data_IF_016051804166
#
_entry.id   IF_016051804166
#
_cell.length_a   1.000
_cell.length_b   1.000
_cell.length_c   1.000
_cell.angle_alpha   90.00
_cell.angle_beta   90.00
_cell.angle_gamma   90.00
#
_symmetry.space_group_name_H-M   'P 1'
#
loop_
_entity.id
_entity.type
_entity.pdbx_description
1 polymer ?
#
# COMPACT_ATOMS: atom_id res chain seq x y z
N UNK A 1 -21.94 -41.17 29.87
CA UNK A 1 -22.77 -40.49 28.64
C UNK A 1 -22.59 -39.35 28.63
N UNK A 2 -22.29 -38.54 29.81
CA UNK A 2 -21.92 -37.31 30.35
C UNK A 2 -20.92 -36.33 29.65
N UNK A 3 -20.01 -37.12 29.85
CA UNK A 3 -18.49 -36.31 29.09
C UNK A 3 -18.43 -36.57 27.79
N UNK A 4 -18.77 -36.90 26.86
CA UNK A 4 -19.21 -37.08 25.26
C UNK A 4 -20.13 -35.61 24.68
N UNK A 5 -21.10 -35.44 25.88
CA UNK A 5 -22.00 -34.61 25.05
C UNK A 5 -21.29 -32.75 25.50
N UNK A 6 -20.66 -33.09 26.25
CA UNK A 6 -19.51 -31.53 27.01
C UNK A 6 -18.43 -31.11 25.80
N UNK A 7 -17.71 -32.12 25.03
CA UNK A 7 -16.82 -32.70 24.68
C UNK A 7 -17.48 -31.94 23.18
N UNK A 8 -18.62 -32.53 22.48
CA UNK A 8 -18.76 -31.94 21.48
C UNK A 8 -19.60 -30.70 21.70
N UNK A 9 -19.99 -29.86 22.67
CA UNK A 9 -20.49 -28.51 22.66
C UNK A 9 -19.40 -27.49 22.96
N UNK A 10 -18.29 -27.93 23.35
CA UNK A 10 -17.16 -27.16 23.64
C UNK A 10 -16.11 -27.14 22.39
N UNK A 11 -16.13 -27.73 21.51
CA UNK A 11 -15.48 -27.85 20.17
C UNK A 11 -16.57 -27.10 18.89
N UNK A 12 -17.71 -27.15 19.38
CA UNK A 12 -18.85 -26.60 18.13
C UNK A 12 -18.96 -24.88 18.84
N UNK A 13 -18.15 -24.87 19.79
CA UNK A 13 -18.54 -23.24 20.23
C UNK A 13 -17.07 -22.65 20.42
N UNK A 14 -16.08 -23.68 20.12
CA UNK A 14 -14.82 -23.26 19.73
C UNK A 14 -14.48 -23.10 18.44
N UNK A 15 -15.25 -23.81 17.32
CA UNK A 15 -15.12 -23.50 15.86
C UNK A 15 -15.72 -22.12 15.65
N UNK A 16 -16.97 -21.72 16.12
CA UNK A 16 -17.86 -20.52 15.69
C UNK A 16 -16.81 -19.95 16.25
N UNK A 17 -16.26 -19.66 17.26
CA UNK A 17 -15.67 -18.15 17.84
C UNK A 17 -14.29 -18.16 16.61
N UNK A 18 -13.89 -18.75 16.37
CA UNK A 18 -12.69 -19.03 15.55
C UNK A 18 -13.34 -18.59 13.87
N UNK A 19 -14.17 -18.74 13.69
CA UNK A 19 -15.09 -18.16 12.89
C UNK A 19 -15.74 -16.68 12.63
N UNK A 20 -16.13 -16.78 13.77
CA UNK A 20 -16.69 -15.59 13.81
C UNK A 20 -15.35 -13.90 13.96
N UNK A 21 -14.12 -14.62 14.90
CA UNK A 21 -13.04 -13.82 15.01
C UNK A 21 -12.17 -13.31 13.96
N UNK A 22 -12.52 -14.71 13.22
CA UNK A 22 -11.52 -14.69 11.18
C UNK A 22 -12.26 -13.67 10.66
N UNK A 23 -13.43 -14.08 10.55
CA UNK A 23 -14.37 -13.09 9.84
C UNK A 23 -14.34 -11.09 10.43
N UNK A 24 -14.51 -10.79 11.49
CA UNK A 24 -14.43 -9.87 12.21
C UNK A 24 -12.65 -9.66 11.87
N UNK A 25 -11.67 -10.45 11.53
CA UNK A 25 -10.49 -9.81 11.22
C UNK A 25 -10.19 -9.38 9.94
N UNK A 26 -11.12 -10.20 9.23
CA UNK A 26 -11.13 -9.83 7.42
C UNK A 26 -11.78 -8.51 7.10
N UNK A 27 -12.62 -7.85 7.99
CA UNK A 27 -13.29 -6.68 7.90
C UNK A 27 -12.54 -5.80 8.27
N UNK A 28 -11.77 -5.59 9.67
CA UNK A 28 -10.82 -5.04 9.80
C UNK A 28 -9.72 -4.90 9.07
N UNK A 29 -9.02 -5.66 8.38
CA UNK A 29 -8.15 -6.02 7.24
C UNK A 29 -8.86 -4.82 6.10
N UNK A 30 -9.80 -5.29 6.02
CA UNK A 30 -10.24 -4.17 5.00
C UNK A 30 -10.78 -2.84 4.95
N UNK A 31 -11.16 -2.40 6.12
CA UNK A 31 -11.44 -1.16 6.41
C UNK A 31 -9.62 -0.49 6.11
N UNK A 32 -8.91 -0.95 7.01
CA UNK A 32 -7.32 -0.55 7.12
C UNK A 32 -6.89 -0.56 5.55
N UNK A 33 -6.49 -1.36 4.48
CA UNK A 33 -6.56 -1.54 3.11
C UNK A 33 -7.19 -0.24 2.51
N UNK A 34 -8.25 0.00 2.82
CA UNK A 34 -9.71 0.73 2.15
C UNK A 34 -8.87 2.45 2.26
N UNK A 35 -8.41 2.64 3.91
CA UNK A 35 -8.07 3.68 4.38
C UNK A 35 -6.65 4.20 4.04
N UNK A 36 -5.43 3.04 3.13
CA UNK A 36 -4.30 3.36 2.84
C UNK A 36 -4.61 3.85 1.58
N UNK A 37 -5.59 3.22 0.70
CA UNK A 37 -6.19 3.32 -0.77
C UNK A 37 -6.63 4.84 -0.84
N UNK A 38 -7.57 4.98 -0.18
CA UNK A 38 -8.03 6.20 0.10
C UNK A 38 -7.47 7.46 0.39
N UNK A 39 -6.06 7.21 1.35
CA UNK A 39 -5.21 8.37 1.64
C UNK A 39 -4.63 8.37 0.30
N UNK A 40 -4.26 7.70 -1.04
CA UNK A 40 -3.35 7.92 -1.96
C UNK A 40 -4.40 8.53 -2.84
N UNK A 41 -5.57 8.47 -3.07
CA UNK A 41 -6.80 9.25 -3.62
C UNK A 41 -6.27 10.81 -3.35
N UNK A 42 -6.31 10.61 -1.84
CA UNK A 42 -6.72 11.98 -1.72
C UNK A 42 -5.43 12.90 -1.65
N UNK A 43 -4.43 12.47 -1.12
CA UNK A 43 -3.01 13.15 -1.25
C UNK A 43 -2.02 12.94 -2.46
N UNK A 44 -2.40 11.90 -3.06
CA UNK A 44 -1.43 11.18 -3.88
C UNK A 44 -0.31 10.73 -3.41
N UNK A 45 0.54 10.25 -4.11
CA UNK A 45 1.95 9.26 -3.86
C UNK A 45 3.21 9.86 -4.43
N UNK A 46 3.72 10.09 -3.68
CA UNK A 46 5.46 10.27 -3.91
C UNK A 46 6.29 9.45 -4.91
N UNK A 47 6.15 9.82 -6.33
CA UNK A 47 6.62 9.39 -7.21
C UNK A 47 8.05 9.31 -7.71
N UNK A 48 9.23 8.50 -7.65
CA UNK A 48 10.49 8.27 -8.22
C UNK A 48 10.36 7.65 -9.67
N UNK A 49 11.08 8.46 -10.84
CA UNK A 49 11.50 7.61 -11.90
C UNK A 49 12.86 7.43 -11.73
N UNK A 50 13.48 6.43 -12.22
CA UNK A 50 14.74 6.34 -12.28
C UNK A 50 15.11 5.22 -13.46
N UNK A 51 16.02 5.32 -13.83
CA UNK A 51 17.21 4.41 -14.76
C UNK A 51 18.24 5.52 -15.85
N UNK A 52 18.95 4.57 -16.04
CA UNK A 52 19.95 4.86 -16.88
C UNK A 52 19.94 6.43 -17.87
N UNK A 53 20.98 6.60 -18.11
CA UNK A 53 20.47 7.86 -18.99
C UNK A 53 20.36 7.30 -20.53
N UNK A 54 19.46 8.33 -21.37
CA UNK A 54 18.82 7.79 -22.12
C UNK A 54 17.69 6.32 -21.92
N UNK A 55 18.04 5.99 -21.30
CA UNK A 55 16.55 4.85 -21.06
C UNK A 55 15.01 5.68 -21.23
N UNK A 56 14.51 6.80 -21.53
CA UNK A 56 13.37 6.95 -21.77
C UNK A 56 12.88 8.04 -20.52
N UNK A 57 13.33 8.26 -19.13
CA UNK A 57 12.84 8.65 -18.61
C UNK A 57 11.64 10.17 -19.19
N UNK A 58 12.99 11.00 -19.52
CA UNK A 58 12.23 12.20 -19.94
C UNK A 58 10.71 11.73 -20.82
N UNK A 59 11.06 11.03 -22.01
CA UNK A 59 9.59 10.62 -22.63
C UNK A 59 9.03 10.34 -21.54
N UNK A 60 9.05 9.15 -20.94
CA UNK A 60 8.03 8.90 -19.75
C UNK A 60 7.35 10.26 -18.91
N UNK A 61 8.24 10.48 -18.63
CA UNK A 61 7.65 11.90 -17.73
C UNK A 61 6.93 13.20 -18.85
N UNK A 62 7.01 13.17 -20.19
CA UNK A 62 6.24 13.78 -20.94
C UNK A 62 4.78 13.09 -21.12
N UNK A 63 4.89 11.67 -21.42
CA UNK A 63 3.66 11.13 -21.68
C UNK A 63 2.86 10.87 -20.34
N UNK A 64 3.57 11.03 -19.18
CA UNK A 64 2.65 10.86 -18.04
C UNK A 64 2.60 12.36 -17.75
N UNK A 65 2.52 13.30 -17.58
CA UNK A 65 2.32 15.16 -17.78
C UNK A 65 1.09 15.38 -18.99
N UNK A 66 1.28 14.31 -19.81
CA UNK A 66 0.30 14.58 -21.42
C UNK A 66 -1.29 15.32 -20.82
N UNK A 67 -1.50 16.61 -21.66
CA UNK A 67 -3.10 16.87 -21.25
C UNK A 67 -3.58 17.25 -20.31
N UNK A 68 -3.04 16.71 -18.95
CA UNK A 68 -3.31 17.24 -17.55
C UNK A 68 -2.22 17.53 -16.72
N UNK A 69 -1.94 19.05 -16.63
CA UNK A 69 -1.10 19.05 -15.89
C UNK A 69 -1.49 19.44 -14.75
N UNK A 70 -2.03 19.14 -13.82
CA UNK A 70 -2.19 19.70 -12.37
C UNK A 70 -1.54 21.15 -12.24
N UNK A 71 -2.57 22.20 -12.44
CA UNK A 71 -1.73 23.28 -12.08
C UNK A 71 -1.48 23.33 -10.21
N UNK A 72 -0.06 23.04 -10.10
CA UNK A 72 0.62 23.28 -8.64
C UNK A 72 0.28 24.76 -8.14
N UNK A 73 -0.46 25.08 -7.88
CA UNK A 73 -0.53 26.16 -6.83
C UNK A 73 0.51 25.78 -5.36
N UNK A 74 1.50 26.44 -5.52
CA UNK A 74 2.56 25.95 -4.91
C UNK A 74 1.40 26.64 -3.01
N UNK A 75 0.94 25.81 -2.39
CA UNK A 75 0.47 25.53 -0.92
C UNK A 75 1.72 26.36 -0.08
N UNK A 76 1.73 27.14 0.12
CA UNK A 76 2.34 27.93 0.82
C UNK A 76 2.19 27.34 2.45
N UNK A 77 2.90 27.18 3.16
CA UNK A 77 3.19 26.54 4.85
C UNK A 77 3.88 25.45 4.70
N UNK A 78 4.13 24.62 3.67
CA UNK A 78 4.64 23.18 4.10
C UNK A 78 6.31 23.15 3.69
N UNK A 79 6.98 23.80 4.61
CA UNK A 79 8.31 23.83 4.46
C UNK A 79 9.08 22.44 4.42
N UNK A 80 9.73 22.23 2.96
CA UNK A 80 10.69 20.72 2.97
C UNK A 80 10.04 20.03 1.73
N UNK A 81 11.02 20.16 0.69
CA UNK A 81 10.92 19.32 -0.30
C UNK A 81 9.87 19.88 -1.45
N UNK A 82 10.74 20.01 -2.80
CA UNK A 82 10.01 20.99 -3.83
C UNK A 82 9.61 19.40 -4.65
N UNK A 83 8.39 19.31 -4.78
CA UNK A 83 7.50 19.23 -5.42
C UNK A 83 8.18 19.21 -7.23
N UNK A 84 8.56 18.99 -7.57
CA UNK A 84 8.82 19.58 -9.07
C UNK A 84 7.58 19.25 -10.05
N UNK A 85 6.61 18.37 -10.04
CA UNK A 85 5.65 18.25 -10.86
C UNK A 85 4.74 17.03 -10.27
N UNK A 86 2.85 17.65 -9.98
CA UNK A 86 2.13 16.72 -10.08
C UNK A 86 1.20 16.12 -11.24
N UNK A 87 1.31 15.30 -11.80
CA UNK A 87 0.52 14.55 -12.42
C UNK A 87 -0.20 13.88 -12.28
N UNK A 88 -1.37 13.85 -12.76
CA UNK A 88 -2.53 12.95 -13.13
C UNK A 88 -2.53 11.68 -13.94
N UNK A 89 -2.56 10.62 -12.96
CA UNK A 89 -2.56 9.20 -13.78
C UNK A 89 -3.90 8.66 -13.24
N UNK A 90 -4.67 8.59 -14.00
CA UNK A 90 -5.97 7.73 -13.98
C UNK A 90 -6.86 8.91 -12.83
N UNK A 91 -7.14 7.89 -11.09
CA UNK A 91 -7.54 8.71 -10.42
C UNK A 91 -6.81 9.09 -9.52
N UNK A 92 -5.56 8.51 -9.71
CA UNK A 92 -4.27 8.85 -8.77
C UNK A 92 -3.42 10.27 -9.48
N UNK A 93 -3.26 10.90 -8.13
CA UNK A 93 -2.01 11.95 -8.53
C UNK A 93 -0.19 11.32 -8.14
N UNK A 94 0.21 11.25 -8.63
CA UNK A 94 2.10 11.21 -8.85
C UNK A 94 2.13 12.90 -8.58
N UNK A 95 3.10 12.50 -7.41
CA UNK A 95 3.76 13.91 -6.66
C UNK A 95 5.69 13.48 -7.41
N UNK A 96 5.92 13.98 -8.73
CA UNK A 96 7.13 13.66 -9.02
C UNK A 96 8.28 14.02 -8.56
N UNK A 97 9.11 13.55 -8.24
CA UNK A 97 9.82 14.17 -7.74
C UNK A 97 10.99 14.64 -8.62
N UNK A 98 11.98 15.53 -8.61
CA UNK A 98 12.92 15.69 -9.89
C UNK A 98 13.88 14.41 -9.40
N UNK A 99 13.92 13.90 -11.12
CA UNK A 99 14.81 12.56 -11.50
C UNK A 99 15.78 14.05 -12.73
N UNK A 100 15.62 14.55 -12.76
CA UNK A 100 16.37 15.49 -13.91
C UNK A 100 17.56 15.89 -13.45
N UNK A 101 18.01 16.10 -12.00
CA UNK A 101 19.01 16.12 -11.38
C UNK A 101 19.83 15.34 -11.54
N UNK A 102 19.68 14.10 -12.28
CA UNK A 102 20.77 13.28 -12.71
C UNK A 102 21.35 13.82 -13.76
N UNK A 103 21.50 15.59 -14.65
CA UNK A 103 22.37 15.95 -15.43
C UNK A 103 23.83 15.89 -15.11
N UNK A 104 24.50 14.88 -15.71
CA UNK A 104 25.81 14.90 -16.31
C UNK A 104 26.96 15.89 -15.46
N UNK A 105 26.94 16.49 -14.62
CA UNK A 105 28.05 17.71 -14.49
C UNK A 105 29.03 16.69 -14.05
N UNK A 106 30.16 16.75 -14.88
CA UNK A 106 31.75 16.16 -14.16
C UNK A 106 32.16 16.92 -13.09
N UNK A 107 31.97 17.21 -11.98
CA UNK A 107 32.96 17.55 -10.86
C UNK A 107 32.03 17.05 -9.47
N UNK A 108 32.61 17.32 -8.45
CA UNK A 108 32.86 16.58 -7.06
C UNK A 108 31.43 16.67 -6.78
N UNK A 109 30.30 17.53 -7.49
CA UNK A 109 28.37 17.73 -7.05
C UNK A 109 27.92 16.05 -7.59
N UNK A 110 28.60 15.73 -8.09
CA UNK A 110 28.12 14.59 -8.67
C UNK A 110 28.18 13.24 -7.55
N UNK A 111 28.35 13.41 -6.64
CA UNK A 111 28.51 12.01 -5.27
C UNK A 111 27.70 12.58 -4.79
N UNK A 112 27.26 13.89 -4.51
CA UNK A 112 25.91 14.70 -3.56
C UNK A 112 24.30 14.78 -4.00
N UNK A 113 24.81 14.51 -5.78
CA UNK A 113 23.65 14.52 -6.39
C UNK A 113 22.92 13.15 -6.35
N UNK A 114 23.63 12.28 -6.77
CA UNK A 114 23.77 10.63 -6.83
C UNK A 114 22.81 10.51 -4.86
N UNK A 115 23.89 11.05 -4.03
CA UNK A 115 23.42 10.71 -2.65
C UNK A 115 21.87 11.04 -2.06
N UNK A 116 20.93 12.37 -3.06
CA UNK A 116 20.20 12.97 -2.74
C UNK A 116 18.79 12.15 -3.87
N UNK A 117 19.39 11.77 -4.71
CA UNK A 117 18.54 11.25 -5.86
C UNK A 117 18.59 9.78 -5.07
N UNK A 118 19.13 8.61 -4.45
CA UNK A 118 19.34 7.54 -3.52
C UNK A 118 17.95 7.73 -2.44
N UNK A 119 18.38 9.23 -1.40
CA UNK A 119 17.69 9.50 -0.52
C UNK A 119 16.21 9.28 -0.93
N UNK A 120 15.78 10.15 -2.10
CA UNK A 120 14.98 10.58 -2.66
C UNK A 120 14.04 9.24 -2.99
N UNK A 121 14.73 8.47 -3.29
CA UNK A 121 14.23 6.87 -4.04
C UNK A 121 13.79 5.90 -2.76
N UNK A 122 14.72 6.08 -1.30
CA UNK A 122 14.11 5.92 -0.34
C UNK A 122 13.06 6.12 0.22
N UNK A 123 12.39 7.35 0.06
CA UNK A 123 11.29 7.97 0.60
C UNK A 123 10.01 8.11 0.07
N UNK A 124 10.45 7.51 -1.83
CA UNK A 124 9.16 7.52 -2.42
C UNK A 124 8.45 6.33 -1.97
N UNK A 125 6.78 6.35 -2.35
CA UNK A 125 5.81 5.66 -2.01
C UNK A 125 5.10 4.77 -3.07
N UNK A 126 5.81 5.27 -4.62
CA UNK A 126 5.67 4.18 -5.99
C UNK A 126 7.45 4.65 -6.71
N UNK A 127 8.07 3.73 -7.04
CA UNK A 127 8.81 3.57 -7.66
C UNK A 127 8.90 3.07 -9.26
N UNK A 128 9.02 4.40 -10.67
CA UNK A 128 8.61 3.74 -11.67
C UNK A 128 10.16 3.61 -12.29
N UNK A 129 10.87 2.11 -12.40
CA UNK A 129 11.75 1.93 -13.25
C UNK A 129 12.54 1.63 -14.26
N UNK A 130 13.13 2.31 -15.10
CA UNK A 130 12.54 2.80 -16.85
C UNK A 130 14.20 2.50 -17.18
N UNK A 131 13.76 1.17 -17.85
CA UNK A 131 14.73 0.13 -18.63
C UNK A 131 15.19 0.30 -20.36
N UNK A 132 15.96 0.23 -21.02
CA UNK A 132 15.71 0.18 -22.30
C UNK A 132 15.76 -1.18 -23.15
N UNK A 133 14.87 -1.30 -23.54
CA UNK A 133 14.83 -2.75 -24.21
C UNK A 133 15.19 -2.92 -25.38
N UNK A 134 15.59 -1.82 -25.77
CA UNK A 134 16.77 -2.08 -27.12
C UNK A 134 18.03 -3.01 -26.42
N UNK A 135 18.91 -2.47 -25.66
CA UNK A 135 19.85 -3.00 -25.23
C UNK A 135 19.88 -4.30 -24.03
N UNK A 136 20.92 -4.83 -24.24
CA UNK A 136 21.33 -5.91 -22.88
C UNK A 136 21.18 -5.26 -21.73
N UNK A 137 21.33 -5.95 -20.69
CA UNK A 137 21.14 -5.52 -18.95
C UNK A 137 22.70 -5.20 -18.69
N UNK A 138 22.64 -3.63 -18.56
CA UNK A 138 23.94 -3.73 -18.19
C UNK A 138 24.31 -4.13 -16.39
N UNK A 139 25.44 -3.73 -15.95
CA UNK A 139 25.65 -3.82 -14.33
C UNK A 139 24.91 -2.78 -13.60
N UNK A 140 25.00 -1.69 -14.06
CA UNK A 140 24.03 -0.66 -13.72
C UNK A 140 22.67 -0.99 -13.32
N UNK A 141 22.11 -1.16 -14.12
CA UNK A 141 20.35 -1.83 -14.62
C UNK A 141 20.09 -2.72 -13.48
N UNK A 142 21.15 -3.77 -12.93
CA UNK A 142 21.16 -5.20 -12.25
C UNK A 142 21.12 -4.38 -10.65
N UNK A 143 22.01 -3.51 -10.54
CA UNK A 143 22.41 -2.42 -9.35
C UNK A 143 20.79 -1.60 -9.09
N UNK A 144 19.95 -0.83 -9.92
CA UNK A 144 19.10 -0.53 -9.87
C UNK A 144 18.07 -1.71 -9.25
N UNK A 145 18.05 -2.67 -9.89
CA UNK A 145 16.47 -3.37 -10.07
C UNK A 145 17.16 -4.10 -8.39
N UNK A 146 18.56 -4.57 -8.15
CA UNK A 146 18.48 -4.74 -6.83
C UNK A 146 17.68 -3.91 -5.53
N UNK A 147 18.26 -2.46 -5.88
CA UNK A 147 17.86 -1.61 -4.88
C UNK A 147 16.30 -1.51 -5.06
N UNK A 148 15.44 -1.78 -6.05
CA UNK A 148 13.92 -1.74 -5.73
C UNK A 148 13.24 -2.84 -5.17
N UNK A 149 14.23 -3.55 -4.51
CA UNK A 149 13.44 -5.18 -4.35
C UNK A 149 12.83 -4.87 -2.88
N UNK A 150 11.54 -5.51 -2.71
CA UNK A 150 11.12 -5.27 -1.55
C UNK A 150 10.09 -3.97 -1.20
N UNK A 151 9.91 -2.72 -2.22
CA UNK A 151 9.36 -1.42 -2.46
C UNK A 151 8.32 -1.86 -3.60
N UNK A 152 7.17 -0.52 -3.52
CA UNK A 152 6.46 -0.79 -4.11
C UNK A 152 7.13 -0.26 -5.66
N UNK A 153 7.53 -0.91 -6.24
CA UNK A 153 8.61 -0.83 -7.73
C UNK A 153 7.35 -1.49 -9.01
N UNK A 154 7.63 -0.87 -10.44
CA UNK A 154 7.40 -1.78 -11.56
C UNK A 154 8.87 -0.67 -12.61
N UNK A 155 9.12 -2.19 -12.93
CA UNK A 155 9.84 -1.90 -14.13
C UNK A 155 8.93 -1.41 -15.37
N UNK A 156 9.38 -0.68 -16.09
CA UNK A 156 8.92 -0.13 -17.09
C UNK A 156 10.26 -0.49 -18.27
N UNK A 157 10.15 -1.66 -19.55
CA UNK A 157 10.84 -2.11 -20.30
C UNK A 157 10.82 -1.16 -21.85
N UNK A 158 11.13 -0.03 -21.78
CA UNK A 158 11.06 0.78 -22.94
C UNK A 158 11.14 0.52 -24.18
N UNK A 159 10.88 1.29 -25.30
CA UNK A 159 11.20 1.20 -26.44
C UNK A 159 11.10 -0.27 -27.16
N UNK A 160 9.62 -0.55 -26.82
CA UNK A 160 9.05 -1.77 -27.35
C UNK A 160 8.70 -2.06 -28.67
N UNK A 161 8.89 -0.66 -29.50
CA UNK A 161 8.97 -0.53 -30.83
C UNK A 161 10.08 -0.82 -31.26
N UNK A 162 11.12 -1.07 -31.01
CA UNK A 162 12.62 -1.85 -31.31
C UNK A 162 12.56 -3.09 -31.13
N UNK A 163 13.95 -3.82 -31.36
CA UNK A 163 14.36 -5.36 -31.33
C UNK A 163 14.67 -5.86 -29.78
N UNK A 164 13.82 -6.93 -29.13
CA UNK A 164 14.21 -6.48 -27.66
C UNK A 164 15.55 -7.27 -27.30
N UNK A 165 16.79 -6.91 -26.97
CA UNK A 165 17.41 -7.44 -26.22
C UNK A 165 17.45 -7.56 -24.49
N UNK A 166 16.56 -7.12 -23.77
CA UNK A 166 16.92 -7.18 -22.50
C UNK A 166 15.99 -8.24 -22.20
N UNK A 167 16.51 -8.58 -20.96
CA UNK A 167 16.21 -10.15 -20.67
C UNK A 167 15.26 -10.18 -19.26
N UNK A 168 14.13 -9.09 -19.37
CA UNK A 168 13.12 -8.78 -18.34
C UNK A 168 13.46 -10.04 -17.04
N UNK A 169 13.01 -11.25 -17.38
CA UNK A 169 13.34 -12.53 -16.00
C UNK A 169 14.63 -11.83 -15.49
N UNK A 170 15.74 -11.85 -15.46
CA UNK A 170 16.60 -11.53 -14.75
C UNK A 170 16.84 -10.42 -12.94
N UNK A 171 15.32 -9.59 -13.73
CA UNK A 171 15.22 -8.49 -13.18
C UNK A 171 13.44 -8.71 -12.27
N UNK A 172 12.76 -9.57 -12.65
CA UNK A 172 11.46 -9.74 -12.54
C UNK A 172 11.26 -10.35 -10.62
N UNK A 173 11.97 -11.06 -10.41
CA UNK A 173 12.11 -11.14 -9.09
C UNK A 173 11.77 -9.94 -8.02
N UNK A 174 12.72 -8.68 -8.38
CA UNK A 174 13.14 -7.55 -7.71
C UNK A 174 11.51 -6.50 -7.52
N UNK A 175 10.79 -6.84 -8.65
CA UNK A 175 9.76 -5.97 -8.48
C UNK A 175 8.35 -6.20 -8.80
N UNK A 176 7.36 -5.54 -8.56
CA UNK A 176 6.06 -5.90 -8.46
C UNK A 176 5.55 -6.43 -9.61
N UNK A 177 5.83 -5.81 -10.30
CA UNK A 177 5.52 -6.06 -11.92
C UNK A 177 6.41 -5.41 -12.91
N UNK A 178 6.81 -6.11 -13.95
CA UNK A 178 7.74 -5.72 -15.03
C UNK A 178 6.54 -5.58 -15.89
N UNK A 179 6.64 -4.48 -17.17
CA UNK A 179 5.73 -4.10 -18.04
C UNK A 179 6.34 -3.74 -19.05
N UNK A 180 6.06 -3.90 -20.18
CA UNK A 180 7.05 -3.72 -21.99
C UNK A 180 5.85 -2.61 -22.51
N UNK A 181 6.61 -1.43 -22.42
CA UNK A 181 6.13 0.01 -22.89
C UNK A 181 6.79 0.52 -24.17
N UNK A 182 6.16 1.32 -24.34
CA UNK A 182 6.73 2.42 -25.58
C UNK A 182 6.24 3.46 -25.33
N UNK A 183 6.82 4.59 -24.53
CA UNK A 183 6.82 5.79 -24.12
C UNK A 183 6.88 6.74 -24.87
N UNK A 184 6.55 7.05 -26.31
CA UNK A 184 6.11 7.25 -26.82
C UNK A 184 4.70 7.10 -27.61
N UNK A 185 4.15 6.20 -27.29
CA UNK A 185 2.68 5.86 -27.86
C UNK A 185 1.65 5.86 -26.28
N UNK A 186 0.50 6.95 -26.54
CA UNK A 186 -0.40 7.32 -26.04
C UNK A 186 -1.21 6.15 -24.77
N UNK A 187 -1.02 4.90 -25.59
CA UNK A 187 -1.37 3.65 -25.18
C UNK A 187 -0.58 2.93 -24.00
N UNK A 188 0.53 3.18 -23.83
CA UNK A 188 1.27 2.62 -22.46
C UNK A 188 0.71 3.43 -21.73
N UNK A 189 0.53 4.92 -21.52
CA UNK A 189 -0.01 5.93 -20.33
C UNK A 189 -1.26 4.89 -19.58
N UNK A 190 -2.03 4.26 -20.48
CA UNK A 190 -3.61 2.94 -19.67
C UNK A 190 -2.79 2.14 -18.67
N UNK A 191 -2.08 1.52 -19.49
CA UNK A 191 -1.24 0.12 -19.16
C UNK A 191 -0.58 0.32 -18.15
N UNK A 192 0.37 1.91 -17.71
CA UNK A 192 0.95 2.22 -16.69
C UNK A 192 -0.22 2.59 -15.45
N UNK A 193 -1.07 3.26 -15.80
CA UNK A 193 -1.98 3.76 -14.88
C UNK A 193 -2.93 2.40 -14.16
N UNK A 194 -2.57 1.48 -15.03
CA UNK A 194 -3.78 0.19 -14.46
C UNK A 194 -2.61 -0.13 -13.52
N UNK A 195 -1.39 -0.74 -14.08
CA UNK A 195 -0.19 -1.44 -13.00
C UNK A 195 -0.33 -0.20 -11.87
N UNK A 196 0.10 0.61 -11.78
CA UNK A 196 -0.37 1.75 -10.59
C UNK A 196 -0.97 1.82 -9.73
N UNK A 197 -2.25 1.66 -10.56
CA UNK A 197 -3.20 1.30 -9.57
C UNK A 197 -3.89 -0.01 -9.11
N UNK A 198 -3.39 -0.65 -9.89
CA UNK A 198 -3.40 -2.16 -8.90
C UNK A 198 -2.31 -2.35 -7.69
N UNK A 199 -1.02 -2.07 -7.95
CA UNK A 199 -0.40 -1.57 -7.20
C UNK A 199 0.01 -1.23 -5.92
N UNK A 200 -1.02 0.60 -6.05
CA UNK A 200 -1.53 0.94 -4.68
C UNK A 200 -2.77 0.57 -4.02
N UNK A 201 -3.51 -0.52 -4.81
CA UNK A 201 -4.43 -0.88 -4.47
C UNK A 201 -5.80 -0.31 -4.34
N UNK A 202 -5.66 0.72 -5.26
CA UNK A 202 -6.77 1.44 -5.91
C UNK A 202 -8.00 0.93 -6.91
N UNK A 203 -8.11 0.25 -7.14
CA UNK A 203 -8.79 0.14 -8.41
C UNK A 203 -9.81 -0.88 -7.79
N UNK A 204 -10.14 -1.43 -6.52
CA UNK A 204 -11.09 -2.02 -6.02
C UNK A 204 -11.82 -1.25 -4.66
N UNK A 205 -11.53 0.08 -4.42
CA UNK A 205 -11.69 0.92 -3.90
C UNK A 205 -13.63 1.18 -3.91
N UNK A 206 -14.63 0.83 -3.32
CA UNK A 206 -15.65 1.03 -3.25
C UNK A 206 -16.43 2.66 -2.69
N UNK A 207 -16.62 3.23 -3.83
CA UNK A 207 -16.67 4.74 -2.59
C UNK A 207 -17.74 4.47 -1.72
N UNK A 208 -19.04 3.70 -1.78
CA UNK A 208 -19.66 4.18 -0.21
C UNK A 208 -19.42 2.66 0.42
N UNK A 209 -18.12 2.45 0.33
CA UNK A 209 -17.70 1.04 1.38
C UNK A 209 -17.27 2.54 2.52
N UNK A 210 -17.27 1.29 3.86
CA UNK A 210 -17.03 1.77 5.05
C UNK A 210 -15.86 2.65 5.05
N UNK A 211 -15.20 3.67 4.82
CA UNK A 211 -13.83 4.19 5.54
C UNK A 211 -13.67 4.82 6.37
N UNK A 212 -12.36 4.49 7.02
CA UNK A 212 -12.02 5.64 8.09
C UNK A 212 -11.28 6.94 7.72
N UNK A 213 -11.93 7.97 8.71
CA UNK A 213 -11.61 9.48 8.25
C UNK A 213 -10.20 9.89 8.53
N UNK A 214 -9.45 9.43 9.55
CA UNK A 214 -8.27 9.79 9.79
C UNK A 214 -7.54 8.76 10.90
N UNK A 215 -5.84 8.92 11.30
CA UNK A 215 -5.08 8.66 11.63
C UNK A 215 -5.48 7.81 13.11
N UNK A 216 -6.42 8.66 13.69
CA UNK A 216 -6.92 7.97 15.02
C UNK A 216 -7.67 6.97 14.84
N UNK A 217 -8.57 7.15 13.94
CA UNK A 217 -9.72 5.63 13.64
C UNK A 217 -8.59 4.84 13.06
N UNK A 218 -7.62 4.62 12.05
CA UNK A 218 -6.24 3.90 11.81
C UNK A 218 -6.02 2.77 13.02
N UNK A 219 -5.56 4.14 13.62
CA UNK A 219 -4.74 3.34 14.88
C UNK A 219 -5.77 2.54 15.74
N UNK A 220 -6.79 2.86 16.08
CA UNK A 220 -7.98 1.98 16.88
C UNK A 220 -8.45 0.85 15.98
N UNK A 221 -8.34 0.94 14.70
CA UNK A 221 -8.41 -0.06 13.96
C UNK A 221 -7.55 -1.07 14.00
N UNK A 222 -6.62 -0.65 13.65
CA UNK A 222 -5.52 -1.64 14.07
C UNK A 222 -5.12 -2.34 14.98
N UNK A 223 -5.18 -1.70 16.16
CA UNK A 223 -5.13 -2.30 17.63
C UNK A 223 -6.21 -3.47 17.90
N UNK A 224 -7.53 -3.52 17.10
CA UNK A 224 -8.38 -3.68 16.91
C UNK A 224 -8.24 -5.37 16.71
N UNK A 225 -7.83 -5.56 15.45
CA UNK A 225 -6.98 -6.20 14.34
C UNK A 225 -6.05 -6.79 15.27
N UNK A 226 -5.10 -6.38 15.72
CA UNK A 226 -4.15 -7.22 16.72
C UNK A 226 -4.49 -7.49 17.46
N UNK A 227 -5.43 -7.17 18.46
CA UNK A 227 -5.63 -7.87 19.65
C UNK A 227 -6.77 -9.19 18.88
N UNK A 228 -7.71 -9.19 18.08
CA UNK A 228 -8.08 -10.19 16.88
C UNK A 228 -7.25 -11.27 16.78
N UNK A 229 -6.18 -10.90 16.00
CA UNK A 229 -5.17 -11.98 16.03
C UNK A 229 -4.57 -12.53 17.09
N UNK A 230 -4.78 -11.72 17.92
CA UNK A 230 -3.66 -12.21 19.28
C UNK A 230 -4.75 -13.61 19.72
N UNK A 231 -6.13 -13.14 19.96
CA UNK A 231 -7.70 -13.99 20.23
C UNK A 231 -7.19 -14.96 19.12
N UNK A 232 -7.01 -15.26 18.18
CA UNK A 232 -6.90 -16.20 16.86
C UNK A 232 -5.76 -17.37 17.38
N UNK A 233 -4.52 -16.39 17.38
CA UNK A 233 -3.01 -17.58 18.45
C UNK A 233 -3.72 -18.10 19.42
N UNK A 234 -4.14 -17.39 20.67
CA UNK A 234 -5.05 -18.15 21.86
C UNK A 234 -5.26 -19.82 21.32
N UNK A 235 -6.48 -19.32 20.77
CA UNK A 235 -7.37 -20.27 20.51
C UNK A 235 -6.24 -21.35 19.48
N UNK A 236 -5.60 -20.99 18.72
CA UNK A 236 -4.75 -22.13 17.97
C UNK A 236 -3.83 -22.36 18.75
N UNK A 237 -3.31 -21.85 19.58
CA UNK A 237 -2.34 -22.41 20.58
C UNK A 237 -2.72 -23.38 21.64
N UNK A 238 -4.04 -23.60 21.89
CA UNK A 238 -4.52 -24.77 23.36
C UNK A 238 -4.64 -23.71 24.69
N UNK A 239 -4.88 -22.15 24.35
CA UNK A 239 -4.39 -21.46 25.49
C UNK A 239 -6.18 -21.62 26.11
N UNK A 240 -6.22 -21.55 27.48
CA UNK A 240 -7.60 -21.22 28.48
C UNK A 240 -8.54 -20.43 27.75
N UNK A 241 -9.82 -20.17 27.46
CA UNK A 241 -10.80 -19.44 27.24
C UNK A 241 -10.63 -18.00 27.90
N UNK A 242 -9.93 -17.73 29.17
CA UNK A 242 -9.58 -16.72 29.64
C UNK A 242 -8.71 -15.87 29.22
N UNK A 243 -7.50 -16.42 28.73
CA UNK A 243 -6.69 -15.40 28.00
C UNK A 243 -7.29 -15.25 26.20
N UNK A 244 -8.27 -15.91 26.04
CA UNK A 244 -8.86 -15.53 24.69
C UNK A 244 -9.60 -14.07 24.89
N UNK A 245 -10.23 -14.23 26.36
CA UNK A 245 -11.26 -13.12 26.51
C UNK A 245 -10.80 -12.07 26.81
N UNK A 246 -9.28 -11.63 27.20
CA UNK A 246 -8.73 -10.49 27.34
C UNK A 246 -8.12 -9.91 26.02
N UNK A 247 -7.65 -10.73 25.39
CA UNK A 247 -7.62 -10.15 23.56
C UNK A 247 -9.32 -9.93 23.11
N UNK A 248 -10.37 -10.72 23.31
CA UNK A 248 -11.39 -9.90 22.73
C UNK A 248 -11.65 -8.73 23.16
N UNK A 249 -11.94 -8.91 24.68
CA UNK A 249 -12.03 -7.22 25.64
C UNK A 249 -11.09 -5.92 24.97
N UNK A 250 -9.70 -6.33 24.87
CA UNK A 250 -8.74 -5.60 24.22
C UNK A 250 -9.30 -4.64 22.66
N UNK A 251 -9.64 -6.15 22.14
CA UNK A 251 -10.50 -5.83 20.68
C UNK A 251 -11.53 -4.81 21.00
N UNK A 252 -12.33 -5.35 21.84
CA UNK A 252 -13.91 -4.49 22.30
C UNK A 252 -13.41 -2.57 22.55
N UNK A 253 -12.69 -2.48 23.50
CA UNK A 253 -12.14 -1.06 23.62
C UNK A 253 -11.53 -0.30 22.82
N UNK A 254 -10.85 -1.20 21.40
CA UNK A 254 -10.06 -0.81 20.74
C UNK A 254 -11.22 -0.16 19.28
N UNK A 255 -12.32 -1.23 19.40
CA UNK A 255 -13.48 -0.74 18.65
C UNK A 255 -14.28 0.55 18.88
N UNK A 256 -14.70 0.44 20.32
CA UNK A 256 -14.99 1.73 21.02
C UNK A 256 -14.38 2.83 20.74
N UNK A 257 -12.91 2.88 21.11
CA UNK A 257 -12.03 3.96 20.50
C UNK A 257 -12.22 4.41 19.11
N UNK A 258 -12.69 3.39 18.24
CA UNK A 258 -13.05 3.78 16.93
C UNK A 258 -14.62 4.21 16.24
N UNK A 259 -15.36 4.03 17.13
CA UNK A 259 -16.72 4.39 17.08
C UNK A 259 -17.12 5.79 17.82
N UNK A 260 -16.31 5.87 19.18
CA UNK A 260 -16.41 7.06 20.07
C UNK A 260 -17.54 6.23 21.04
N UNK A 261 -17.96 5.15 21.09
CA UNK A 261 -18.79 4.50 22.13
C UNK A 261 -17.83 4.02 23.33
N UNK A 262 -18.68 3.95 24.39
CA UNK A 262 -18.29 3.32 25.88
C UNK A 262 -18.57 2.02 25.54
N UNK A 263 -17.42 1.04 25.66
CA UNK A 263 -17.71 -0.44 25.43
C UNK A 263 -18.42 -0.97 27.06
N UNK A 264 -18.00 -0.51 28.34
CA UNK A 264 -19.07 -1.10 29.00
C UNK A 264 -20.80 -0.81 29.30
N UNK A 265 -21.28 0.44 28.25
CA UNK A 265 -22.56 0.61 28.74
C UNK A 265 -23.23 -0.06 27.48
N UNK A 266 -22.50 -0.57 26.81
CA UNK A 266 -23.11 -1.57 25.54
C UNK A 266 -23.38 -2.81 25.83
N UNK A 267 -21.81 -3.23 26.66
CA UNK A 267 -21.65 -4.55 26.38
C UNK A 267 -22.68 -4.83 28.22
N UNK A 268 -22.74 -4.18 28.94
CA UNK A 268 -23.53 -4.20 30.29
C UNK A 268 -25.58 -4.50 29.58
N UNK A 269 -25.64 -3.08 28.75
CA UNK A 269 -27.40 -3.41 28.18
C UNK A 269 -27.34 -4.31 27.83
N UNK A 270 -26.52 -5.05 26.96
CA UNK A 270 -26.63 -6.16 25.90
C UNK A 270 -26.83 -7.92 26.51
N UNK A 271 -26.02 -7.34 28.06
CA UNK A 271 -26.21 -8.90 28.99
C UNK A 271 -27.15 -8.72 29.73
N UNK A 272 -27.62 -7.47 30.23
CA UNK A 272 -29.40 -7.37 31.02
C UNK A 272 -30.98 -8.04 30.11
N UNK A 273 -30.15 -7.19 28.55
CA UNK A 273 -31.01 -7.59 27.52
C UNK A 273 -31.38 -8.78 27.58
N UNK A 274 -30.38 -9.80 27.15
CA UNK A 274 -29.95 -11.28 26.82
C UNK A 274 -30.48 -12.71 28.06
N UNK A 275 -29.54 -11.74 29.31
CA UNK A 275 -30.02 -12.23 30.48
C UNK A 275 -31.34 -11.42 31.17
N UNK A 276 -32.48 -12.02 30.70
CA UNK A 276 -33.51 -11.94 31.53
C UNK A 276 -33.41 -12.87 33.15
N UNK A 277 -32.47 -11.37 33.88
CA UNK A 277 -32.82 -12.41 35.17
C UNK A 277 -34.07 -12.41 35.47
N UNK A 278 -34.37 -13.21 35.89
CA UNK A 278 -35.48 -13.57 36.62
C UNK A 278 -36.76 -13.24 37.58
N UNK A 279 -37.68 -13.06 37.00
CA UNK A 279 -38.80 -13.06 38.03
C UNK A 279 -39.27 -14.56 38.88
#
# INVERSE_FOLDING_TARGET
EIGVRLVGSEMCIRDRLVSTLTAVKGELDTLIRNYDAGAVLREGVDCAIVGRPNAGKSTLLNLLAGFDRAIVTPVAGTTRDVVEQAVRLGDIRLNLFDTAGLRETEDEIEAEGIRRSWKKLDEAGLILAVFDGSEPLTREDLALAQRCAGRPAIALVNKEDKPTQFDAEIIAGNFAMVLPVCCQEEGSRRVIAAAVARLLGTNNIDPHAASLSGQRQLAAATRARDAVAGALDAVSGGFGLDAVSVCVDDALDALCDLTGENASENVINEVFERFCVGK
#
